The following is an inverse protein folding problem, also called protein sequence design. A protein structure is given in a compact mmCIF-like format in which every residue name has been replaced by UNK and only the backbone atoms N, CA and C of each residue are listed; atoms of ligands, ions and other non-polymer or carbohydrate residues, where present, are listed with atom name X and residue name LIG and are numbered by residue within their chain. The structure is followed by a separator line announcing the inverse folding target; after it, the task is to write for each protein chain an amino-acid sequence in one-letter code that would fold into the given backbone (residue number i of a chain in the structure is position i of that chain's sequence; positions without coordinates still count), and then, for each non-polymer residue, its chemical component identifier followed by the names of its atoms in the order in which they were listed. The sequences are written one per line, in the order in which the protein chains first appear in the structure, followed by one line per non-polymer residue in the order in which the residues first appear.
data_IF_475614498874
#
_entry.id   IF_475614498874
#
_cell.length_a   1.000
_cell.length_b   1.000
_cell.length_c   1.000
_cell.angle_alpha   90.00
_cell.angle_beta   90.00
_cell.angle_gamma   90.00
#
_symmetry.space_group_name_H-M   'P 1'
#
loop_
_entity.id
_entity.type
_entity.pdbx_description
1 polymer ?
#
# COMPACT_ATOMS: atom_id res chain seq x y z
N UNK A 1 7.20 -27.94 46.91
CA UNK A 1 7.95 -27.41 45.72
C UNK A 1 7.44 -27.49 44.42
N UNK A 2 6.56 -27.39 43.61
CA UNK A 2 6.69 -27.61 42.34
C UNK A 2 7.30 -26.78 41.36
N UNK A 3 8.01 -26.96 40.87
CA UNK A 3 8.80 -26.30 39.60
C UNK A 3 7.60 -26.21 38.77
N UNK A 4 7.15 -24.88 38.26
CA UNK A 4 6.97 -24.74 37.02
C UNK A 4 7.49 -24.48 35.46
N UNK A 5 7.59 -25.13 34.43
CA UNK A 5 8.10 -25.14 32.91
C UNK A 5 7.63 -23.44 32.58
N UNK A 6 9.27 -23.05 32.58
CA UNK A 6 9.29 -21.97 31.71
C UNK A 6 9.33 -22.16 30.32
N UNK A 7 7.90 -22.22 30.22
CA UNK A 7 7.39 -21.82 28.46
C UNK A 7 7.50 -20.58 27.95
N UNK A 8 8.36 -20.51 26.89
CA UNK A 8 8.75 -19.07 26.35
C UNK A 8 7.54 -18.68 25.95
N UNK A 9 6.82 -17.72 25.71
CA UNK A 9 5.81 -16.99 25.76
C UNK A 9 5.94 -15.95 24.42
N UNK A 10 7.00 -15.62 24.33
CA UNK A 10 7.62 -14.16 23.57
C UNK A 10 7.81 -14.95 22.12
N UNK A 11 8.37 -16.03 21.23
CA UNK A 11 8.33 -16.26 19.81
C UNK A 11 6.68 -16.65 19.82
N UNK A 12 6.20 -16.52 20.14
CA UNK A 12 4.44 -16.91 19.37
C UNK A 12 3.75 -15.77 19.39
N UNK A 13 3.62 -15.04 20.11
CA UNK A 13 2.93 -13.54 19.91
C UNK A 13 3.14 -12.59 18.78
N UNK A 14 4.68 -12.50 19.06
CA UNK A 14 5.37 -11.92 17.90
C UNK A 14 5.16 -12.08 15.84
N UNK A 15 5.00 -13.51 16.11
CA UNK A 15 3.94 -13.74 14.78
C UNK A 15 2.91 -13.75 14.41
N UNK A 16 2.02 -13.97 15.75
CA UNK A 16 0.62 -13.53 15.29
C UNK A 16 0.18 -11.97 15.12
N UNK A 17 1.04 -11.13 15.85
CA UNK A 17 1.08 -9.61 15.18
C UNK A 17 1.50 -8.77 13.80
N UNK A 18 2.44 -9.61 13.72
CA UNK A 18 3.36 -9.26 12.27
C UNK A 18 2.29 -10.15 11.72
N UNK A 19 2.10 -11.67 11.78
CA UNK A 19 1.06 -11.80 10.54
C UNK A 19 -0.65 -10.76 10.21
N UNK A 20 -1.20 -10.38 11.49
CA UNK A 20 -2.44 -9.67 11.05
C UNK A 20 -2.15 -8.10 10.73
N UNK A 21 -0.98 -7.48 11.01
CA UNK A 21 -0.22 -6.40 10.59
C UNK A 21 0.14 -6.25 8.63
N UNK A 22 0.68 -7.29 8.27
CA UNK A 22 0.53 -7.79 7.08
C UNK A 22 -0.87 -8.05 6.12
N UNK A 23 -1.88 -8.72 7.12
CA UNK A 23 -3.02 -8.93 6.43
C UNK A 23 -3.76 -7.78 6.74
N UNK A 24 -3.88 -6.77 7.34
CA UNK A 24 -3.75 -4.79 7.54
C UNK A 24 -3.38 -4.53 6.60
N UNK A 25 -2.16 -4.56 5.76
CA UNK A 25 -1.92 -3.84 4.92
C UNK A 25 -1.99 -4.30 3.89
N UNK A 26 -2.42 -5.53 3.23
CA UNK A 26 -2.72 -5.89 2.19
C UNK A 26 -3.86 -5.43 2.11
N UNK A 27 -4.43 -5.57 3.06
CA UNK A 27 -6.27 -5.29 2.84
C UNK A 27 -6.11 -4.00 2.00
N UNK A 28 -5.57 -2.88 3.11
CA UNK A 28 -5.51 -1.01 3.13
C UNK A 28 -4.71 -1.35 1.16
N UNK A 29 -3.92 -1.95 0.98
CA UNK A 29 -3.56 -2.02 -0.25
C UNK A 29 -4.33 -1.79 -1.35
N UNK A 30 -5.14 -3.55 -1.39
CA UNK A 30 -6.88 -3.30 -1.54
C UNK A 30 -7.80 -2.76 -1.99
N UNK A 31 -7.97 -1.57 -0.74
CA UNK A 31 -8.92 -0.42 -0.76
C UNK A 31 -8.35 0.40 -1.81
N UNK A 32 -7.23 0.71 -1.66
CA UNK A 32 -6.62 1.69 -2.08
C UNK A 32 -6.53 1.63 -3.56
N UNK A 33 -6.44 0.59 -4.23
CA UNK A 33 -6.42 0.12 -5.19
C UNK A 33 -8.11 0.33 -5.76
N UNK A 34 -8.95 0.06 -4.91
CA UNK A 34 -10.20 -0.20 -5.31
C UNK A 34 -10.55 1.67 -5.71
N UNK A 35 -9.84 1.98 -4.58
CA UNK A 35 -10.36 3.90 -4.76
C UNK A 35 -10.05 4.35 -6.22
N UNK A 36 -8.59 3.90 -6.23
CA UNK A 36 -7.91 4.60 -7.09
C UNK A 36 -8.44 3.97 -8.52
N UNK A 37 -8.97 2.99 -8.76
CA UNK A 37 -10.10 2.47 -10.22
C UNK A 37 -11.38 3.35 -10.38
N UNK A 38 -11.89 3.29 -8.94
CA UNK A 38 -12.91 4.21 -9.31
C UNK A 38 -13.04 5.29 -9.54
N UNK A 39 -11.89 6.11 -9.00
CA UNK A 39 -10.92 7.53 -10.09
C UNK A 39 -11.03 7.50 -11.94
N UNK A 40 -10.42 6.31 -11.80
CA UNK A 40 -10.18 6.31 -13.43
C UNK A 40 -11.98 6.03 -14.05
N UNK A 41 -12.69 5.57 -13.61
CA UNK A 41 -14.26 5.53 -13.69
C UNK A 41 -15.03 6.26 -14.05
N UNK A 42 -14.45 7.32 -12.81
CA UNK A 42 -14.85 8.76 -12.60
C UNK A 42 -14.41 10.09 -13.83
N UNK A 43 -13.89 9.34 -14.88
CA UNK A 43 -13.15 10.16 -15.83
C UNK A 43 -11.53 10.69 -15.72
N UNK A 44 -10.71 10.30 -14.64
CA UNK A 44 -9.66 10.46 -14.44
C UNK A 44 -8.59 9.38 -15.58
N UNK A 45 -7.46 9.72 -16.63
CA UNK A 45 -6.78 9.17 -17.21
C UNK A 45 -5.58 8.29 -16.40
N UNK A 46 -5.41 8.73 -15.43
CA UNK A 46 -4.32 7.87 -14.89
C UNK A 46 -3.94 8.73 -13.39
N UNK A 47 -3.66 7.72 -12.70
CA UNK A 47 -2.91 8.26 -10.90
C UNK A 47 -1.78 7.72 -10.75
N UNK A 48 -1.32 8.58 -9.48
CA UNK A 48 0.24 8.10 -9.19
C UNK A 48 -0.26 8.03 -7.62
N UNK A 49 -0.17 7.24 -6.19
CA UNK A 49 -0.28 7.65 -4.99
C UNK A 49 1.05 6.44 -4.37
N UNK A 50 1.98 8.00 -4.12
CA UNK A 50 2.64 7.32 -2.82
C UNK A 50 2.49 7.80 -1.28
N UNK A 51 2.45 6.30 -0.86
CA UNK A 51 2.11 6.63 1.22
C UNK A 51 3.07 6.14 1.86
N UNK A 52 3.38 6.56 3.00
CA UNK A 52 4.25 5.54 4.00
C UNK A 52 3.46 5.53 5.28
N UNK A 53 3.63 4.43 5.99
CA UNK A 53 3.65 4.34 7.41
C UNK A 53 4.98 4.48 8.41
N UNK A 54 5.60 4.39 7.55
CA UNK A 54 7.44 4.02 8.16
C UNK A 54 8.35 4.66 7.14
N UNK A 55 9.35 4.13 7.50
CA UNK A 55 10.49 4.35 6.77
C UNK A 55 10.38 4.91 5.14
N UNK A 56 10.21 3.27 4.99
CA UNK A 56 9.88 3.14 3.23
C UNK A 56 8.85 3.12 2.68
N UNK A 57 8.48 4.39 2.08
CA UNK A 57 7.12 4.69 1.08
C UNK A 57 6.93 3.43 0.04
N UNK A 58 5.50 3.45 -0.08
CA UNK A 58 4.71 2.60 -0.94
C UNK A 58 3.85 3.38 -2.11
N UNK A 59 4.21 3.00 -3.42
CA UNK A 59 3.58 3.40 -4.61
C UNK A 59 2.82 2.39 -5.30
N UNK A 60 1.24 3.00 -5.75
CA UNK A 60 0.46 3.00 -6.24
C UNK A 60 -0.20 3.54 -7.32
N UNK A 61 0.15 2.73 -8.61
CA UNK A 61 -0.21 3.53 -10.06
C UNK A 61 -1.41 3.20 -10.84
N UNK A 62 -2.09 3.68 -10.82
CA UNK A 62 -3.04 3.54 -12.30
C UNK A 62 -3.07 3.82 -13.42
N UNK A 63 -4.00 3.16 -14.41
CA UNK A 63 -4.31 4.02 -15.98
C UNK A 63 -2.83 4.67 -16.61
N UNK A 64 -2.97 5.88 -17.21
CA UNK A 64 -2.31 6.33 -18.20
C UNK A 64 -1.91 7.49 -17.72
N UNK A 65 -0.25 7.87 -18.23
CA UNK A 65 0.46 8.93 -17.99
C UNK A 65 0.33 9.53 -19.70
N UNK A 66 0.30 8.57 -20.24
CA UNK A 66 -0.10 9.76 -21.92
C UNK A 66 -1.50 8.71 -22.28
N UNK A 67 -2.63 9.18 -22.49
CA UNK A 67 -3.43 8.68 -23.30
C UNK A 67 -3.44 8.66 -24.60
N UNK A 68 -2.78 8.99 -25.68
CA UNK A 68 -2.55 9.18 -27.03
C UNK A 68 -1.52 8.09 -27.65
N UNK A 69 -0.64 8.12 -26.69
CA UNK A 69 0.72 6.78 -26.68
C UNK A 69 0.50 5.59 -25.50
N UNK A 70 -1.08 5.77 -25.12
CA UNK A 70 -1.03 4.19 -24.33
C UNK A 70 -0.05 4.00 -23.04
N UNK A 71 0.71 5.01 -22.68
CA UNK A 71 1.68 4.64 -21.74
C UNK A 71 1.13 4.51 -20.15
N UNK A 72 1.42 3.86 -19.31
CA UNK A 72 0.86 3.28 -18.27
C UNK A 72 1.73 4.48 -17.21
N UNK A 73 0.81 5.02 -16.28
CA UNK A 73 1.69 5.85 -15.21
C UNK A 73 3.29 4.72 -14.60
N UNK A 74 3.80 5.11 -14.01
CA UNK A 74 5.00 4.73 -12.80
C UNK A 74 5.11 5.73 -12.30
N UNK A 75 5.69 5.30 -11.10
CA UNK A 75 6.43 6.04 -9.38
C UNK A 75 7.10 7.08 -10.08
N UNK A 76 8.10 7.22 -10.94
CA UNK A 76 9.07 7.81 -11.36
C UNK A 76 8.28 8.65 -12.50
N UNK A 77 7.12 8.76 -13.18
CA UNK A 77 6.72 9.45 -13.73
C UNK A 77 6.60 11.32 -13.22
N UNK A 78 7.08 12.18 -13.75
CA UNK A 78 7.29 13.33 -13.17
C UNK A 78 6.06 14.04 -13.04
N UNK A 79 5.07 14.90 -12.52
CA UNK A 79 4.08 15.38 -12.64
C UNK A 79 4.02 16.88 -11.89
N UNK A 80 3.40 17.55 -12.83
CA UNK A 80 3.47 19.15 -12.63
C UNK A 80 2.09 19.32 -11.25
N UNK A 81 2.80 19.42 -10.26
CA UNK A 81 2.08 19.86 -8.85
C UNK A 81 1.01 20.70 -9.14
N UNK A 82 1.16 21.87 -9.29
CA UNK A 82 0.55 23.40 -9.28
C UNK A 82 1.17 23.77 -7.63
N UNK A 83 0.04 24.16 -6.80
CA UNK A 83 0.47 25.06 -5.85
C UNK A 83 0.78 24.07 -4.58
N UNK A 84 0.86 22.70 -4.74
CA UNK A 84 1.40 21.87 -3.46
C UNK A 84 2.19 22.88 -3.00
#
# INVERSE_FOLDING_TARGET
MATLPSGSARGRIDVYETSNLAAKAESMREDLNAFLKAYLTDGAVGASLAYSTGAAPTAITVGLADREHGVAVSPDRLFKIGSC
#
